data_IF_161635702230
#
_entry.id   IF_161635702230
#
_cell.length_a   1.000
_cell.length_b   1.000
_cell.length_c   1.000
_cell.angle_alpha   90.00
_cell.angle_beta   90.00
_cell.angle_gamma   90.00
#
_symmetry.space_group_name_H-M   'P 1'
#
loop_
_entity.id
_entity.type
_entity.pdbx_description
1 polymer ?
#
# COMPACT_ATOMS: atom_id res chain seq x y z
N UNK A 1 11.64 -10.39 1.97
CA UNK A 1 12.10 -9.05 2.98
C UNK A 1 10.22 -8.90 3.61
N UNK A 2 10.18 -8.94 4.54
CA UNK A 2 8.62 -8.19 4.96
C UNK A 2 8.19 -7.08 4.97
N UNK A 3 7.10 -6.91 4.07
CA UNK A 3 6.30 -5.65 3.65
C UNK A 3 5.25 -5.87 4.66
N UNK A 4 4.77 -4.69 5.56
CA UNK A 4 3.33 -4.72 5.34
C UNK A 4 2.67 -3.68 5.42
N UNK A 5 1.25 -3.61 4.90
CA UNK A 5 0.18 -2.35 4.70
C UNK A 5 -1.30 -2.32 5.32
N UNK A 6 -1.41 -1.22 5.24
CA UNK A 6 -2.90 -1.17 6.10
C UNK A 6 -3.41 0.07 4.80
N UNK A 7 -5.03 -0.44 5.01
CA UNK A 7 -5.81 0.76 4.27
C UNK A 7 -6.79 1.04 5.67
N UNK A 8 -6.54 2.18 5.84
CA UNK A 8 -7.65 3.07 6.59
C UNK A 8 -8.72 4.18 5.90
N UNK A 9 -9.43 4.47 7.08
CA UNK A 9 -10.84 5.10 6.57
C UNK A 9 -11.05 5.99 7.95
N UNK A 10 -11.04 7.05 7.37
CA UNK A 10 -11.70 7.74 8.61
C UNK A 10 -10.83 7.66 9.88
N UNK A 11 -9.23 7.21 10.02
CA UNK A 11 -8.76 7.03 10.91
C UNK A 11 -8.67 5.82 11.56
N UNK A 12 -9.64 4.88 11.22
CA UNK A 12 -9.90 3.31 11.38
C UNK A 12 -9.08 2.66 10.41
N UNK A 13 -9.34 1.66 10.90
CA UNK A 13 -8.25 0.29 10.36
C UNK A 13 -9.11 -0.41 9.52
N UNK A 14 -9.34 -0.59 8.32
CA UNK A 14 -10.19 -1.50 7.48
C UNK A 14 -9.87 -2.61 7.21
N UNK A 15 -8.60 -2.81 6.90
CA UNK A 15 -7.55 -3.57 6.45
C UNK A 15 -5.96 -3.93 6.55
N UNK A 16 -5.32 -4.86 7.16
CA UNK A 16 -4.34 -5.21 7.09
C UNK A 16 -3.79 -6.58 6.04
N UNK A 17 -2.23 -6.40 5.68
CA UNK A 17 -1.88 -7.26 5.26
C UNK A 17 -0.53 -7.33 5.02
N UNK A 18 0.20 -8.34 5.45
CA UNK A 18 1.73 -8.84 4.62
C UNK A 18 1.79 -9.37 3.43
N UNK A 19 3.01 -9.13 3.00
CA UNK A 19 3.17 -9.98 1.70
C UNK A 19 3.39 -11.64 1.48
N UNK A 20 2.64 -12.12 1.00
CA UNK A 20 2.56 -13.46 1.39
C UNK A 20 2.89 -14.33 -0.33
N UNK A 21 3.68 -14.48 -1.32
CA UNK A 21 4.05 -14.89 -2.46
C UNK A 21 3.83 -16.19 -2.51
N UNK A 22 4.99 -16.49 -1.47
CA UNK A 22 5.19 -18.23 -1.41
C UNK A 22 3.64 -18.79 -0.81
N UNK A 23 3.74 -18.60 0.25
CA UNK A 23 2.61 -19.15 1.16
C UNK A 23 1.37 -18.99 0.01
N UNK A 24 0.65 -18.12 -0.30
CA UNK A 24 -0.40 -18.21 -1.32
C UNK A 24 -0.25 -18.63 -2.93
N UNK A 25 1.27 -19.10 -3.38
CA UNK A 25 1.44 -18.91 -4.74
C UNK A 25 0.64 -18.69 -5.43
N UNK A 26 1.29 -17.17 -5.14
CA UNK A 26 0.51 -16.02 -5.66
C UNK A 26 2.03 -15.01 -5.71
N UNK A 27 2.83 -14.70 -7.36
CA UNK A 27 3.09 -13.37 -7.38
C UNK A 27 2.71 -12.72 -7.42
N UNK A 28 1.26 -12.34 -7.19
CA UNK A 28 1.19 -10.75 -7.02
C UNK A 28 0.40 -10.51 -5.20
N UNK A 29 1.03 -11.78 -4.52
CA UNK A 29 0.58 -11.48 -2.84
C UNK A 29 1.56 -9.98 -2.52
N UNK A 30 1.84 -9.11 -3.62
CA UNK A 30 2.18 -8.24 -2.23
C UNK A 30 1.38 -7.66 -0.91
N UNK A 31 1.78 -6.76 -0.12
CA UNK A 31 0.93 -6.40 0.98
C UNK A 31 -0.05 -5.75 0.64
N UNK A 32 0.48 -4.42 -0.50
CA UNK A 32 -0.60 -3.59 -1.11
C UNK A 32 -1.14 -4.36 -1.97
N UNK A 33 -1.02 -5.61 -2.68
CA UNK A 33 -2.27 -5.97 -3.44
C UNK A 33 -3.05 -6.58 -2.28
N UNK A 34 -3.09 -7.24 -0.99
CA UNK A 34 -3.83 -8.08 -0.52
C UNK A 34 -4.20 -6.75 0.51
N UNK A 35 -4.59 -5.97 1.11
CA UNK A 35 -4.90 -5.11 1.89
C UNK A 35 -5.58 -4.23 0.89
N UNK A 36 -5.77 -4.15 -0.07
CA UNK A 36 -7.04 -3.43 -1.15
C UNK A 36 -7.98 -4.51 -1.49
N UNK A 37 -7.31 -5.71 -1.22
CA UNK A 37 -8.48 -6.59 -2.02
C UNK A 37 -9.09 -6.91 -0.69
N UNK A 38 -8.76 -7.27 0.54
CA UNK A 38 -9.49 -7.02 2.20
C UNK A 38 -9.98 -5.93 2.29
N UNK A 39 -9.57 -4.60 2.16
CA UNK A 39 -10.36 -3.58 2.00
C UNK A 39 -11.87 -3.57 1.19
N UNK A 40 -11.57 -3.65 -0.30
CA UNK A 40 -12.71 -4.12 -1.24
C UNK A 40 -13.51 -4.82 -0.43
N UNK A 41 -13.47 -5.81 -0.02
CA UNK A 41 -14.48 -6.93 0.43
C UNK A 41 -15.02 -6.45 1.68
N UNK A 42 -14.47 -5.47 3.06
CA UNK A 42 -15.15 -5.00 3.87
C UNK A 42 -15.66 -4.05 3.87
N UNK A 43 -15.52 -3.10 2.70
CA UNK A 43 -16.42 -2.26 2.46
C UNK A 43 -17.76 -2.54 1.44
N UNK A 44 -17.25 -3.33 0.82
CA UNK A 44 -18.32 -3.91 -0.08
C UNK A 44 -18.16 -3.23 -1.39
N UNK A 45 -17.34 -2.47 -1.75
CA UNK A 45 -16.80 -1.52 -3.10
C UNK A 45 -15.47 -1.95 -3.74
N UNK A 46 -15.64 -1.76 -5.16
CA UNK A 46 -14.35 -1.54 -5.70
C UNK A 46 -13.25 -0.36 -5.66
N UNK A 47 -13.91 1.04 -5.22
CA UNK A 47 -13.05 2.22 -5.42
C UNK A 47 -13.12 2.43 -3.58
N UNK A 48 -11.87 2.21 -3.15
CA UNK A 48 -11.37 2.78 -2.04
C UNK A 48 -11.08 4.21 -1.91
N UNK A 49 -12.26 5.07 -2.28
CA UNK A 49 -12.10 6.35 -2.39
C UNK A 49 -12.39 7.03 -0.74
N UNK A 50 -11.69 8.23 -0.13
CA UNK A 50 -11.31 8.80 0.93
C UNK A 50 -10.61 7.95 1.84
N UNK A 51 -9.95 6.91 1.41
CA UNK A 51 -8.95 5.84 2.50
C UNK A 51 -7.70 5.61 1.64
N UNK A 52 -7.30 5.58 3.05
CA UNK A 52 -5.54 6.01 2.84
C UNK A 52 -4.62 4.31 3.00
N UNK A 53 -3.85 4.27 2.22
CA UNK A 53 -2.79 3.34 2.69
C UNK A 53 -1.72 3.92 3.04
N UNK A 54 -1.04 2.81 3.53
CA UNK A 54 0.50 2.93 4.69
C UNK A 54 0.95 1.51 4.17
N UNK A 55 2.04 2.01 4.01
CA UNK A 55 3.02 0.61 3.36
C UNK A 55 4.27 1.01 3.86
N UNK A 56 5.19 -0.22 4.37
CA UNK A 56 6.29 0.14 4.89
C UNK A 56 7.36 -0.05 3.99
N UNK A 57 7.09 0.00 2.75
CA UNK A 57 8.11 0.18 1.94
C UNK A 57 7.73 1.13 0.23
N UNK A 58 8.24 2.03 -0.47
CA UNK A 58 7.62 2.33 -2.04
C UNK A 58 7.18 1.45 -3.03
N UNK A 59 5.53 1.67 -3.16
CA UNK A 59 5.02 0.25 -3.91
C UNK A 59 5.69 0.19 -5.22
N UNK A 60 6.09 -0.43 -5.77
CA UNK A 60 6.38 -1.09 -6.69
C UNK A 60 5.34 -0.66 -7.92
N UNK A 61 5.16 -1.07 -9.48
CA UNK A 61 4.31 -0.86 -10.26
C UNK A 61 3.38 -1.79 -10.41
N UNK A 62 3.79 -2.86 -10.37
CA UNK A 62 1.81 -3.53 -10.05
C UNK A 62 1.25 -2.57 -9.06
N UNK A 63 1.79 -2.30 -7.56
CA UNK A 63 0.93 -2.41 -6.94
C UNK A 63 0.69 -0.69 -7.21
N UNK A 64 1.09 -0.01 -7.72
CA UNK A 64 1.04 1.80 -7.91
C UNK A 64 -0.19 1.66 -8.95
N UNK A 65 -0.47 0.53 -9.82
CA UNK A 65 -1.32 0.61 -10.94
C UNK A 65 -2.56 -0.17 -10.06
N UNK A 66 -2.46 -0.72 -8.98
CA UNK A 66 -3.28 -1.28 -8.30
C UNK A 66 -4.06 -0.18 -7.26
N UNK A 67 -2.88 0.89 -7.06
CA UNK A 67 -3.94 2.28 -6.17
C UNK A 67 -4.23 3.03 -6.99
N UNK A 68 -4.14 3.12 -7.66
CA UNK A 68 -4.64 3.95 -8.71
C UNK A 68 -6.19 3.47 -9.41
N UNK A 69 -6.22 2.52 -9.76
CA UNK A 69 -7.23 1.65 -10.30
C UNK A 69 -8.53 1.42 -8.85
N UNK A 70 -7.64 1.51 -7.54
CA UNK A 70 -9.21 1.81 -6.71
C UNK A 70 -9.23 3.11 -5.94
N UNK A 71 -8.73 4.16 -6.39
CA UNK A 71 -8.59 5.41 -6.07
C UNK A 71 -8.14 5.81 -4.98
N UNK A 72 -7.28 4.82 -4.19
CA UNK A 72 -7.00 5.44 -2.90
C UNK A 72 -6.66 6.96 -2.97
N UNK A 73 -7.12 7.46 -2.14
CA UNK A 73 -6.78 9.15 -1.48
C UNK A 73 -5.30 9.39 -1.48
N UNK A 74 -4.79 8.83 -0.35
CA UNK A 74 -3.39 9.30 0.21
C UNK A 74 -2.95 8.16 0.58
N UNK A 75 -1.25 7.74 -0.22
CA UNK A 75 -0.60 6.75 0.08
C UNK A 75 0.59 7.52 1.24
N UNK A 76 0.80 7.05 2.27
CA UNK A 76 1.96 7.32 2.99
C UNK A 76 2.84 5.41 2.99
N UNK A 77 4.17 5.89 2.68
CA UNK A 77 5.29 5.00 2.77
C UNK A 77 6.28 5.34 3.04
N UNK A 78 7.11 3.86 4.13
CA UNK A 78 8.11 4.13 4.54
C UNK A 78 9.80 4.44 3.99
N UNK A 79 10.08 3.43 3.46
CA UNK A 79 11.58 3.33 2.77
C UNK A 79 11.14 3.39 1.59
N UNK A 80 12.11 4.44 0.79
CA UNK A 80 12.76 4.27 -0.57
C UNK A 80 12.73 3.11 -0.96
N UNK A 81 12.67 2.82 -2.44
CA UNK A 81 13.16 1.17 -2.79
C UNK A 81 14.10 1.93 -4.10
N UNK A 82 14.93 2.49 -4.05
CA UNK A 82 15.25 2.17 -5.47
C UNK A 82 15.45 1.68 -6.41
N UNK A 83 15.38 0.25 -6.23
CA UNK A 83 15.53 -0.70 -7.31
C UNK A 83 14.28 -1.10 -7.69
N UNK A 84 13.24 -1.66 -7.06
CA UNK A 84 11.63 -2.23 -7.16
C UNK A 84 10.38 -0.91 -7.25
N UNK A 85 10.95 0.43 -6.37
CA UNK A 85 10.29 1.33 -6.05
C UNK A 85 9.62 2.24 -7.61
N UNK A 86 8.36 2.45 -7.67
CA UNK A 86 7.36 2.95 -8.83
C UNK A 86 6.95 4.43 -8.33
N UNK A 87 7.31 5.06 -7.21
CA UNK A 87 6.71 6.64 -6.93
C UNK A 87 7.60 7.02 -6.80
N UNK A 88 8.73 7.45 -6.25
CA UNK A 88 9.63 8.20 -6.85
C UNK A 88 10.84 7.72 -7.47
N UNK A 89 10.98 6.53 -8.05
CA UNK A 89 11.70 5.88 -8.95
C UNK A 89 11.23 4.86 -9.59
N UNK A 90 12.12 4.59 -10.87
CA UNK A 90 11.46 3.97 -11.63
C UNK A 90 10.43 4.22 -12.39
N UNK A 91 9.52 3.85 -12.82
CA UNK A 91 8.59 4.68 -13.70
C UNK A 91 7.74 5.28 -13.37
N UNK A 92 7.91 6.03 -11.89
CA UNK A 92 7.38 7.15 -11.60
C UNK A 92 5.66 7.24 -11.89
N UNK A 93 5.18 6.32 -11.90
CA UNK A 93 3.81 5.41 -12.39
C UNK A 93 2.53 6.63 -12.00
N UNK A 94 3.12 7.34 -10.95
CA UNK A 94 1.86 8.39 -10.89
C UNK A 94 1.78 9.53 -11.79
N UNK A 95 3.45 9.90 -12.50
CA UNK A 95 3.43 11.00 -13.26
C UNK A 95 2.85 10.49 -14.49
N UNK A 96 3.10 9.46 -14.98
CA UNK A 96 2.70 9.21 -16.25
C UNK A 96 1.37 9.67 -16.77
N UNK A 97 1.46 10.21 -17.92
CA UNK A 97 0.41 10.43 -19.17
C UNK A 97 -0.93 9.92 -18.94
N UNK A 98 -1.05 8.54 -18.86
CA UNK A 98 -1.84 7.82 -18.69
C UNK A 98 -2.56 7.46 -17.32
N UNK A 99 -1.85 7.81 -16.65
CA UNK A 99 -2.33 7.17 -14.81
C UNK A 99 -3.26 8.56 -14.61
N UNK A 100 -4.68 7.85 -14.62
CA UNK A 100 -6.08 8.55 -14.14
C UNK A 100 -6.40 8.78 -13.25
N UNK A 101 -5.46 8.21 -12.00
CA UNK A 101 -5.87 8.88 -10.39
C UNK A 101 -4.43 8.75 -9.57
N UNK A 102 -3.85 10.01 -9.64
CA UNK A 102 -2.87 10.27 -8.46
C UNK A 102 -3.05 10.40 -7.18
N UNK A 103 -3.06 9.72 -5.86
CA UNK A 103 -3.30 10.04 -4.87
C UNK A 103 -2.25 11.26 -4.08
N UNK A 104 -2.57 11.40 -3.06
CA UNK A 104 -1.53 12.10 -2.69
C UNK A 104 -0.51 11.30 -1.77
N UNK A 105 0.80 11.81 -2.12
CA UNK A 105 1.66 10.82 -1.91
C UNK A 105 2.64 11.60 -0.95
N UNK A 106 3.21 10.81 -0.27
CA UNK A 106 3.95 11.20 1.28
C UNK A 106 5.21 9.37 1.57
N UNK A 107 6.31 10.38 1.34
CA UNK A 107 7.19 9.53 1.65
C UNK A 107 7.92 9.51 2.84
N UNK A 108 8.86 8.62 3.24
CA UNK A 108 9.67 8.82 4.42
C UNK A 108 8.85 9.08 5.91
N UNK A 109 7.33 8.65 5.27
CA UNK A 109 6.49 9.08 6.62
C UNK A 109 6.66 7.60 7.34
N UNK A 110 7.27 8.47 8.85
CA UNK A 110 7.32 7.68 10.29
C UNK A 110 8.39 6.61 9.78
N UNK A 111 9.53 6.53 8.98
CA UNK A 111 10.00 5.89 9.17
C UNK A 111 10.64 5.37 10.95
N UNK A 112 10.47 5.96 11.55
CA UNK A 112 10.27 5.71 13.41
C UNK A 112 8.39 5.31 13.52
N UNK A 113 7.64 6.22 13.08
CA UNK A 113 6.42 6.28 13.91
C UNK A 113 5.31 5.06 13.28
N UNK A 114 5.14 5.49 11.91
CA UNK A 114 3.96 4.64 11.23
C UNK A 114 4.63 3.32 10.84
N UNK A 115 6.36 3.19 10.68
CA UNK A 115 6.89 1.89 10.80
C UNK A 115 6.75 0.98 11.72
N UNK A 116 6.67 1.86 13.10
CA UNK A 116 6.59 1.05 14.61
C UNK A 116 5.48 1.02 14.86
N UNK A 117 4.25 1.90 14.36
CA UNK A 117 2.77 1.14 14.55
C UNK A 117 2.84 -0.26 13.72
N UNK A 118 2.92 -0.35 12.50
CA UNK A 118 3.06 -1.06 11.54
C UNK A 118 3.57 -2.30 11.72
N UNK A 119 4.81 -2.40 12.40
CA UNK A 119 5.38 -3.46 13.06
C UNK A 119 4.67 -3.84 14.31
N UNK A 120 4.43 -3.13 15.18
CA UNK A 120 3.99 -3.53 16.25
C UNK A 120 2.64 -4.15 16.36
N UNK A 121 1.65 -3.98 15.73
CA UNK A 121 0.52 -4.26 14.74
C UNK A 121 0.67 -5.51 14.10
N UNK A 122 1.74 -5.93 13.09
CA UNK A 122 1.94 -7.00 12.54
C UNK A 122 2.55 -8.28 13.41
N UNK A 123 3.12 -7.75 14.40
CA UNK A 123 3.66 -9.07 15.64
C UNK A 123 2.79 -8.99 16.54
N UNK A 124 1.86 -8.54 17.03
CA UNK A 124 0.40 -9.09 17.49
C UNK A 124 -0.33 -9.60 17.16
N UNK A 125 -0.08 -9.88 15.93
CA UNK A 125 -1.14 -10.45 14.93
C UNK A 125 -0.22 -12.28 14.57
N UNK A 126 1.14 -12.19 14.68
CA UNK A 126 1.79 -13.65 14.38
C UNK A 126 1.54 -14.88 15.18
#
# INVERSE_FOLDING_TARGET
MPVGAAITLEGQIVAVAANAPRRLCDPTAHAEMLAIREAAKVLGRDRLEQCDLWVTLEPCAMCAGAIANARVQRVYYGAADPKGGAVEHGPRFFTQPTCHHRPELYGDIGSAESAALLRDFFAQRR
#
